data_IF_951044363906
#
_entry.id   IF_951044363906
#
_cell.length_a   1.000
_cell.length_b   1.000
_cell.length_c   1.000
_cell.angle_alpha   90.00
_cell.angle_beta   90.00
_cell.angle_gamma   90.00
#
_symmetry.space_group_name_H-M   'P 1'
#
loop_
_entity.id
_entity.type
_entity.pdbx_description
1 polymer ?
#
# COMPACT_ATOMS: atom_id res chain seq x y z
N UNK A 1 21.79 6.76 5.81
CA UNK A 1 21.06 6.04 4.15
C UNK A 1 20.37 4.65 4.54
N UNK A 2 19.94 4.85 5.80
CA UNK A 2 19.20 3.05 6.15
C UNK A 2 17.65 2.90 6.09
N UNK A 3 16.63 3.82 6.70
CA UNK A 3 15.74 4.28 6.25
C UNK A 3 15.24 4.38 4.74
N UNK A 4 15.64 4.74 4.06
CA UNK A 4 15.12 4.54 2.71
C UNK A 4 15.50 3.06 1.83
N UNK A 5 15.97 1.69 2.88
CA UNK A 5 15.79 0.44 2.22
C UNK A 5 14.92 -0.60 2.50
N UNK A 6 13.85 0.52 3.60
CA UNK A 6 13.12 -0.75 3.85
C UNK A 6 11.24 -0.36 3.47
N UNK A 7 10.56 -0.81 2.79
CA UNK A 7 9.77 -0.60 2.48
C UNK A 7 8.38 0.46 3.35
N UNK A 8 9.05 -0.31 4.96
CA UNK A 8 8.47 0.42 6.07
C UNK A 8 8.41 1.45 6.49
N UNK A 9 9.65 2.05 6.47
CA UNK A 9 10.14 3.33 6.90
C UNK A 9 10.55 3.76 5.87
N UNK A 10 10.02 3.56 4.54
CA UNK A 10 10.23 4.71 3.35
C UNK A 10 9.34 6.04 3.56
N UNK A 11 7.73 6.01 3.92
CA UNK A 11 7.83 6.96 4.50
C UNK A 11 7.89 8.12 5.05
N UNK A 12 8.21 7.43 6.33
CA UNK A 12 9.40 8.39 7.40
C UNK A 12 10.61 8.88 6.83
N UNK A 13 11.14 8.75 5.88
CA UNK A 13 12.42 9.04 4.98
C UNK A 13 12.03 10.76 3.83
N UNK A 14 11.09 9.99 3.18
CA UNK A 14 9.95 11.34 2.39
C UNK A 14 9.75 12.54 3.53
N UNK A 15 9.30 12.31 4.53
CA UNK A 15 9.06 13.25 5.76
C UNK A 15 10.11 13.85 5.84
N UNK A 16 11.25 12.92 6.66
CA UNK A 16 12.11 13.67 7.05
C UNK A 16 12.83 14.48 5.92
N UNK A 17 12.79 14.22 4.50
CA UNK A 17 13.57 15.01 3.42
C UNK A 17 12.54 16.40 2.94
N UNK A 18 11.48 16.20 2.71
CA UNK A 18 10.49 16.98 2.97
C UNK A 18 10.74 18.51 3.92
N UNK A 19 11.43 18.07 5.99
CA UNK A 19 11.46 18.53 6.50
C UNK A 19 12.76 19.63 6.36
N UNK A 20 13.55 19.33 5.71
CA UNK A 20 15.13 19.63 5.51
C UNK A 20 15.50 20.97 5.38
N UNK A 21 14.94 22.00 4.62
CA UNK A 21 14.55 23.15 4.72
C UNK A 21 13.82 23.77 5.61
N UNK A 22 13.23 23.20 6.61
CA UNK A 22 12.98 23.30 7.80
C UNK A 22 13.36 23.93 8.82
N UNK A 23 14.60 22.80 8.82
CA UNK A 23 15.45 22.42 9.99
C UNK A 23 16.64 23.59 9.54
N UNK A 24 17.12 23.74 8.12
CA UNK A 24 18.04 24.53 7.67
C UNK A 24 17.15 26.14 8.22
N UNK A 25 16.00 26.53 8.04
CA UNK A 25 15.54 27.75 8.60
C UNK A 25 15.86 28.02 9.82
N UNK A 26 15.34 26.76 10.73
CA UNK A 26 15.86 26.96 12.45
C UNK A 26 17.36 27.11 12.43
N UNK A 27 18.10 26.81 11.87
CA UNK A 27 19.38 26.86 12.13
C UNK A 27 19.90 28.11 11.91
N UNK A 28 19.41 28.76 10.68
CA UNK A 28 19.67 29.72 10.60
C UNK A 28 19.04 31.13 11.14
N UNK A 29 18.64 30.88 12.12
CA UNK A 29 17.64 31.39 13.13
C UNK A 29 18.51 31.86 14.58
N UNK A 30 19.38 30.57 14.79
CA UNK A 30 19.65 29.85 15.60
C UNK A 30 20.79 31.27 16.48
N UNK A 31 21.78 31.93 15.10
CA UNK A 31 23.06 32.63 15.47
C UNK A 31 22.04 34.10 15.80
N UNK A 32 21.51 34.45 15.06
CA UNK A 32 21.07 35.84 15.29
C UNK A 32 20.59 35.95 16.56
N UNK A 33 20.01 35.14 17.49
CA UNK A 33 19.57 34.92 18.65
C UNK A 33 21.05 34.67 20.28
N UNK A 34 21.65 33.90 19.65
CA UNK A 34 22.97 33.39 20.51
C UNK A 34 23.91 34.68 20.27
N UNK A 35 23.53 35.56 19.40
CA UNK A 35 25.14 37.05 19.23
C UNK A 35 24.72 37.78 20.09
N UNK A 36 23.32 38.14 20.62
CA UNK A 36 22.59 39.09 21.63
C UNK A 36 23.51 39.09 22.82
N UNK A 37 23.55 37.94 23.47
CA UNK A 37 23.76 37.68 25.14
C UNK A 37 25.27 37.57 25.29
N UNK A 38 26.15 38.13 25.20
CA UNK A 38 27.70 38.21 26.00
C UNK A 38 27.96 39.12 26.94
N UNK A 39 26.67 39.69 27.89
CA UNK A 39 27.19 40.91 29.08
C UNK A 39 26.72 40.64 29.75
N UNK A 40 25.49 39.83 30.57
CA UNK A 40 24.93 40.10 31.80
C UNK A 40 23.66 38.69 31.94
N UNK A 41 24.14 37.45 33.26
CA UNK A 41 24.04 36.59 32.37
C UNK A 41 22.14 36.22 32.69
N UNK A 42 21.55 36.07 33.88
CA UNK A 42 20.40 36.27 34.64
C UNK A 42 19.40 37.32 33.69
N UNK A 43 19.56 38.78 33.38
CA UNK A 43 18.63 39.61 32.37
C UNK A 43 18.51 39.24 30.95
N UNK A 44 19.52 38.74 30.62
CA UNK A 44 19.82 38.12 29.80
C UNK A 44 18.81 36.87 29.50
N UNK A 45 19.16 35.65 30.23
CA UNK A 45 18.72 34.93 30.17
C UNK A 45 17.13 34.74 30.24
N UNK A 46 16.30 35.67 30.65
CA UNK A 46 15.17 36.51 30.73
C UNK A 46 14.10 36.51 29.26
N UNK A 47 15.01 37.23 28.64
CA UNK A 47 15.12 38.01 27.25
C UNK A 47 15.22 36.57 26.86
N UNK A 48 15.99 35.68 26.44
CA UNK A 48 15.85 34.40 25.29
C UNK A 48 15.09 33.66 25.31
N UNK A 49 14.55 33.55 26.78
CA UNK A 49 13.68 32.23 27.33
C UNK A 49 11.90 33.06 26.02
N UNK A 50 11.93 34.65 26.39
CA UNK A 50 11.00 35.41 25.85
C UNK A 50 11.14 35.62 24.27
N UNK A 51 11.91 35.61 23.93
CA UNK A 51 12.70 35.94 22.33
C UNK A 51 12.22 34.64 21.75
N UNK A 52 12.35 33.00 22.21
CA UNK A 52 12.32 31.99 21.88
C UNK A 52 10.57 31.66 21.82
N UNK A 53 10.22 32.13 23.62
CA UNK A 53 8.71 31.64 23.23
C UNK A 53 7.64 32.43 22.40
N UNK A 54 7.97 33.45 22.41
CA UNK A 54 7.16 35.00 21.16
C UNK A 54 7.77 34.69 19.75
N UNK A 55 8.60 34.20 19.52
CA UNK A 55 9.03 34.10 18.16
C UNK A 55 9.54 33.29 17.28
N UNK A 56 10.32 32.26 18.25
CA UNK A 56 10.99 31.41 17.34
C UNK A 56 9.83 29.98 17.66
N UNK A 57 9.32 29.88 18.42
CA UNK A 57 8.30 28.86 18.95
C UNK A 57 7.06 28.73 17.61
N UNK A 58 6.17 29.98 17.70
CA UNK A 58 5.20 30.11 16.85
C UNK A 58 5.87 30.02 15.22
N UNK A 59 7.23 31.19 15.14
CA UNK A 59 7.27 30.19 13.50
C UNK A 59 7.69 29.14 13.44
N UNK A 60 8.58 28.52 14.06
CA UNK A 60 8.57 26.49 13.81
C UNK A 60 7.25 26.12 13.55
N UNK A 61 5.98 26.41 14.81
CA UNK A 61 4.56 26.03 14.80
C UNK A 61 4.03 26.04 13.34
N UNK A 62 4.26 27.62 12.64
CA UNK A 62 3.31 28.20 11.60
C UNK A 62 3.83 27.27 10.25
N UNK A 63 5.40 27.10 10.37
CA UNK A 63 6.09 26.54 9.42
C UNK A 63 5.86 24.98 9.02
N UNK A 64 6.07 24.32 10.60
CA UNK A 64 5.52 22.65 10.28
C UNK A 64 3.98 22.57 10.09
N UNK A 65 3.10 23.20 10.66
CA UNK A 65 1.40 23.35 10.32
C UNK A 65 1.59 23.80 8.74
N UNK A 66 2.35 24.44 8.10
CA UNK A 66 2.49 24.48 6.34
C UNK A 66 2.38 23.27 5.91
N UNK A 67 3.85 22.89 6.45
CA UNK A 67 4.24 21.75 5.54
C UNK A 67 4.19 20.26 6.08
N UNK A 68 3.61 20.04 7.11
CA UNK A 68 3.56 18.63 7.83
C UNK A 68 1.92 17.97 7.10
N UNK A 69 0.94 18.84 6.40
CA UNK A 69 -0.06 17.88 5.87
C UNK A 69 0.10 17.98 4.51
N UNK A 70 1.13 18.65 3.68
CA UNK A 70 1.05 18.04 2.24
C UNK A 70 2.15 16.72 2.21
N UNK A 71 3.15 16.95 3.17
CA UNK A 71 4.02 15.58 3.51
C UNK A 71 3.44 14.28 3.76
N UNK A 72 2.25 14.68 4.87
CA UNK A 72 1.62 13.38 5.20
C UNK A 72 0.74 12.96 3.85
N UNK A 73 -0.10 13.99 3.35
CA UNK A 73 -1.04 13.41 2.20
C UNK A 73 -0.01 12.86 1.55
N UNK A 74 0.91 13.79 0.68
CA UNK A 74 1.67 13.16 -0.07
C UNK A 74 1.67 11.49 -0.03
N UNK A 75 2.38 11.13 0.68
CA UNK A 75 3.20 9.95 2.00
C UNK A 75 1.58 9.10 1.75
N UNK A 76 0.41 9.24 1.99
CA UNK A 76 -0.28 8.75 2.17
C UNK A 76 -1.36 8.22 0.95
N UNK A 77 -1.16 9.03 0.34
CA UNK A 77 -1.84 9.05 -1.35
C UNK A 77 -0.79 7.92 -2.29
N UNK A 78 0.48 8.27 -1.94
CA UNK A 78 1.34 6.67 -2.66
C UNK A 78 1.54 5.73 -1.89
N UNK A 79 1.13 5.79 -0.93
CA UNK A 79 0.87 4.71 -0.12
C UNK A 79 -0.41 3.58 -0.46
N UNK A 80 -1.37 4.63 -0.64
CA UNK A 80 -2.85 4.43 -0.96
C UNK A 80 -2.65 3.59 -2.61
N UNK A 81 -2.08 4.52 -3.43
CA UNK A 81 -1.88 4.36 -4.55
C UNK A 81 -1.61 2.88 -5.07
N UNK A 82 -0.37 2.51 -4.03
CA UNK A 82 0.53 1.26 -4.10
C UNK A 82 -0.03 0.51 -3.43
N UNK A 83 -1.29 0.47 -2.76
CA UNK A 83 -2.38 -0.45 -2.28
C UNK A 83 -3.24 -0.73 -3.00
N UNK A 84 -3.78 0.10 -4.30
CA UNK A 84 -4.73 -0.22 -5.05
C UNK A 84 -4.20 -0.67 -6.18
N UNK A 85 -3.00 -0.51 -6.41
CA UNK A 85 -2.47 -1.19 -8.01
C UNK A 85 -2.41 -2.46 -7.68
N UNK A 86 -1.69 -2.92 -6.43
CA UNK A 86 -1.30 -4.77 -6.14
C UNK A 86 -2.31 -4.97 -5.84
N UNK A 87 -3.86 -4.91 -5.16
CA UNK A 87 -5.07 -4.79 -4.82
C UNK A 87 -5.84 -5.82 -6.27
N UNK A 88 -5.93 -4.49 -7.08
CA UNK A 88 -6.29 -4.18 -8.83
C UNK A 88 -5.65 -5.77 -9.26
N UNK A 89 -4.23 -5.99 -9.28
CA UNK A 89 -3.26 -6.88 -10.02
C UNK A 89 -3.70 -8.56 -9.30
N UNK A 90 -3.99 -8.38 -8.24
CA UNK A 90 -4.17 -9.76 -7.39
C UNK A 90 -5.56 -10.05 -7.77
N UNK A 91 -6.61 -8.84 -7.86
CA UNK A 91 -8.02 -9.60 -8.34
C UNK A 91 -8.01 -9.79 -9.74
N UNK A 92 -7.49 -9.26 -10.70
CA UNK A 92 -7.37 -9.61 -11.87
C UNK A 92 -6.77 -11.26 -12.08
N UNK A 93 -5.53 -11.63 -11.39
CA UNK A 93 -4.81 -12.59 -11.16
C UNK A 93 -5.62 -14.35 -10.91
N UNK A 94 -6.63 -13.83 -9.78
CA UNK A 94 -7.26 -14.66 -9.12
C UNK A 94 -8.75 -14.82 -10.06
N UNK A 95 -9.31 -13.52 -11.24
CA UNK A 95 -10.34 -13.73 -11.67
C UNK A 95 -9.99 -14.78 -13.33
N UNK A 96 -8.02 -14.28 -13.35
CA UNK A 96 -7.93 -15.54 -14.80
C UNK A 96 -7.78 -16.98 -14.09
N UNK A 97 -7.42 -17.02 -12.61
CA UNK A 97 -6.89 -18.75 -12.44
C UNK A 97 -8.61 -19.37 -12.46
N UNK A 98 -9.77 -18.28 -11.73
CA UNK A 98 -11.04 -18.91 -11.96
C UNK A 98 -10.96 -19.15 -13.17
N UNK A 99 -11.47 -18.64 -13.93
CA UNK A 99 -11.79 -18.70 -15.46
C UNK A 99 -10.69 -20.14 -15.62
N UNK A 100 -9.70 -20.42 -15.78
CA UNK A 100 -9.04 -21.46 -16.45
C UNK A 100 -9.62 -22.73 -15.39
N UNK A 101 -9.77 -22.42 -14.30
CA UNK A 101 -10.10 -23.74 -13.48
C UNK A 101 -11.67 -24.02 -13.55
N UNK A 102 -12.47 -23.19 -14.22
CA UNK A 102 -14.11 -23.29 -15.16
C UNK A 102 -13.53 -24.21 -16.13
N UNK A 103 -12.82 -23.77 -17.25
CA UNK A 103 -12.96 -23.97 -18.39
C UNK A 103 -12.22 -25.55 -18.22
N UNK A 104 -11.42 -25.92 -17.38
CA UNK A 104 -10.81 -27.29 -17.20
C UNK A 104 -12.41 -28.01 -16.58
N UNK A 105 -12.91 -27.71 -15.59
CA UNK A 105 -13.97 -28.46 -15.03
C UNK A 105 -14.96 -28.75 -16.11
N UNK A 106 -15.60 -27.74 -16.86
CA UNK A 106 -16.75 -28.01 -18.09
C UNK A 106 -16.04 -28.96 -18.94
N UNK A 107 -14.53 -28.31 -20.08
CA UNK A 107 -13.81 -29.66 -20.48
C UNK A 107 -14.10 -31.32 -19.61
N UNK A 108 -13.53 -31.30 -18.65
CA UNK A 108 -13.95 -32.96 -17.51
C UNK A 108 -15.49 -33.09 -17.60
N UNK A 109 -16.21 -32.43 -17.28
CA UNK A 109 -17.72 -32.96 -17.95
C UNK A 109 -18.11 -33.52 -18.90
N UNK A 110 -17.67 -32.35 -19.74
CA UNK A 110 -18.40 -32.42 -21.45
C UNK A 110 -17.73 -34.03 -21.80
N UNK A 111 -16.19 -34.74 -21.34
CA UNK A 111 -15.75 -35.71 -21.29
C UNK A 111 -16.17 -37.01 -20.53
N UNK A 112 -17.02 -36.69 -19.85
CA UNK A 112 -18.01 -37.50 -18.86
C UNK A 112 -19.46 -37.62 -19.31
N UNK A 113 -20.22 -36.98 -19.86
CA UNK A 113 -21.37 -37.25 -20.55
C UNK A 113 -20.84 -37.88 -21.80
N UNK A 114 -19.77 -37.82 -22.48
CA UNK A 114 -19.55 -38.37 -23.73
C UNK A 114 -19.32 -40.24 -23.29
N UNK A 115 -18.40 -40.42 -22.05
CA UNK A 115 -18.42 -41.87 -21.93
C UNK A 115 -19.68 -42.35 -20.97
N UNK A 116 -20.57 -41.07 -20.53
CA UNK A 116 -21.85 -41.94 -20.23
C UNK A 116 -22.76 -42.29 -21.27
N UNK A 117 -22.90 -41.55 -22.61
CA UNK A 117 -23.90 -41.85 -23.90
C UNK A 117 -23.30 -43.14 -24.15
N UNK A 118 -22.27 -43.18 -24.58
CA UNK A 118 -21.44 -44.25 -25.07
C UNK A 118 -21.70 -45.81 -24.07
N UNK A 119 -21.81 -45.40 -22.45
CA UNK A 119 -22.17 -46.98 -21.84
C UNK A 119 -23.31 -46.99 -21.65
N UNK A 120 -24.41 -45.65 -21.60
CA UNK A 120 -25.89 -46.31 -21.80
C UNK A 120 -26.35 -47.32 -23.66
N UNK A 121 -25.65 -46.36 -24.85
CA UNK A 121 -25.75 -47.08 -25.87
C UNK A 121 -25.09 -48.92 -25.98
N UNK A 122 -24.15 -48.80 -25.04
CA UNK A 122 -23.57 -50.26 -25.17
C UNK A 122 -24.65 -51.20 -24.53
N UNK A 123 -25.48 -50.33 -23.43
CA UNK A 123 -26.47 -51.23 -21.91
C UNK A 123 -27.55 -51.30 -22.83
N UNK A 124 -28.24 -50.44 -23.38
CA UNK A 124 -29.20 -50.89 -24.51
C UNK A 124 -29.01 -52.00 -25.86
N UNK A 125 -27.59 -51.68 -26.20
CA UNK A 125 -27.81 -53.30 -27.48
C UNK A 125 -27.44 -54.39 -26.70
N UNK A 126 -26.90 -54.77 -25.43
CA UNK A 126 -26.96 -55.88 -25.47
C UNK A 126 -28.23 -56.29 -24.21
N UNK A 127 -28.67 -55.10 -23.89
CA UNK A 127 -30.72 -55.85 -23.71
C UNK A 127 -31.24 -55.82 -24.75
N UNK A 128 -30.99 -55.48 -26.09
CA UNK A 128 -32.08 -55.75 -27.49
C UNK A 128 -31.15 -57.15 -27.78
N UNK A 129 -29.90 -57.43 -27.51
CA UNK A 129 -29.89 -58.90 -27.80
C UNK A 129 -29.48 -60.03 -27.23
N UNK A 130 -29.98 -59.53 -25.63
CA UNK A 130 -31.04 -60.23 -24.89
C UNK A 130 -31.98 -60.52 -24.72
N UNK A 131 -32.77 -60.30 -25.33
CA UNK A 131 -34.75 -59.88 -26.12
C UNK A 131 -34.58 -60.89 -27.05
N UNK A 132 -33.76 -60.91 -28.11
CA UNK A 132 -33.25 -61.70 -29.22
C UNK A 132 -33.16 -63.10 -28.89
N UNK A 133 -32.23 -63.64 -27.73
CA UNK A 133 -31.61 -64.87 -27.18
C UNK A 133 -32.96 -65.65 -26.23
N UNK A 134 -33.81 -64.70 -26.18
CA UNK A 134 -35.16 -65.10 -25.75
C UNK A 134 -36.55 -65.62 -26.31
N UNK A 135 -36.59 -64.75 -27.46
CA UNK A 135 -37.72 -65.46 -27.90
C UNK A 135 -37.27 -66.29 -28.83
N UNK A 136 -36.18 -66.78 -29.18
CA UNK A 136 -35.85 -68.15 -30.10
C UNK A 136 -35.89 -69.51 -28.91
#
# INVERSE_FOLDING_TARGET
>A
MILAKNPVTRPFALILQGLKPLLKDLLTLLPNIIASFFRNEEKERAKLENLIEVKVIPEVQYKLKKVLPGLFNECLENSLKGLKDRCELEITHKKQEIALAQKEKEKHLNDLENQKQILENKINALSDLEQQYLKD
#
